data_IF_726516985288
#
_entry.id   IF_726516985288
#
_cell.length_a   1.000
_cell.length_b   1.000
_cell.length_c   1.000
_cell.angle_alpha   90.00
_cell.angle_beta   90.00
_cell.angle_gamma   90.00
#
_symmetry.space_group_name_H-M   'P 1'
#
loop_
_entity.id
_entity.type
_entity.pdbx_description
1 polymer ?
#
# COMPACT_ATOMS: atom_id res chain seq x y z
N UNK A 1 18.41 -16.71 -5.49
CA UNK A 1 17.35 -16.64 -6.08
C UNK A 1 16.78 -15.05 -6.44
N UNK A 2 16.53 -14.82 -7.75
CA UNK A 2 15.81 -13.82 -8.32
C UNK A 2 14.54 -14.08 -8.63
N UNK A 3 13.65 -12.91 -8.57
CA UNK A 3 12.26 -13.08 -8.47
C UNK A 3 11.66 -11.56 -9.16
N UNK A 4 10.40 -11.48 -10.13
CA UNK A 4 10.33 -10.91 -10.46
C UNK A 4 8.36 -11.10 -10.88
N UNK A 5 7.68 -9.54 -10.67
CA UNK A 5 5.93 -9.71 -10.34
C UNK A 5 6.11 -8.33 -10.95
N UNK A 6 4.67 -9.05 -11.65
CA UNK A 6 3.94 -7.75 -12.61
C UNK A 6 2.50 -7.88 -12.44
N UNK A 7 1.66 -7.24 -11.38
CA UNK A 7 0.35 -7.68 -11.05
C UNK A 7 -0.51 -6.22 -11.81
N UNK A 8 -1.57 -6.61 -12.51
CA UNK A 8 -2.42 -5.55 -13.01
C UNK A 8 -3.69 -5.67 -12.23
N UNK A 9 -4.28 -4.54 -11.63
CA UNK A 9 -5.44 -4.54 -10.62
C UNK A 9 -6.53 -3.78 -12.07
N UNK A 10 -7.65 -3.89 -12.02
CA UNK A 10 -8.66 -3.08 -12.35
C UNK A 10 -9.68 -2.40 -11.33
N UNK A 11 -9.20 -1.25 -10.89
CA UNK A 11 -9.39 -0.51 -10.00
C UNK A 11 -10.96 0.54 -10.32
N UNK A 12 -10.70 0.37 -11.90
CA UNK A 12 -11.69 1.08 -12.46
C UNK A 12 -13.47 0.82 -12.05
N UNK A 13 -13.53 -0.43 -11.26
CA UNK A 13 -15.12 -0.73 -11.21
C UNK A 13 -15.37 0.48 -9.69
N UNK A 14 -14.58 0.44 -8.98
CA UNK A 14 -14.25 1.24 -8.11
C UNK A 14 -14.70 3.30 -8.06
N UNK A 15 -16.25 3.33 -8.55
CA UNK A 15 -16.90 4.61 -9.09
C UNK A 15 -16.47 5.42 -7.77
N UNK A 16 -17.58 4.94 -6.84
CA UNK A 16 -18.14 5.67 -6.03
C UNK A 16 -18.32 5.01 -4.36
N UNK A 17 -18.43 5.59 -3.74
CA UNK A 17 -18.79 5.03 -2.16
C UNK A 17 -19.97 5.42 -1.82
N UNK A 18 -21.01 4.94 -1.45
CA UNK A 18 -22.73 4.82 -0.84
C UNK A 18 -22.63 4.27 0.23
N UNK A 19 -23.04 5.68 1.10
CA UNK A 19 -23.12 4.90 2.41
C UNK A 19 -24.82 5.20 2.71
N UNK A 20 -25.45 4.38 2.90
CA UNK A 20 -27.30 4.17 3.16
C UNK A 20 -27.18 3.92 4.39
N UNK A 21 -28.04 5.19 5.00
CA UNK A 21 -28.35 5.13 6.47
C UNK A 21 -29.74 4.49 6.73
N UNK A 22 -30.23 3.90 7.93
CA UNK A 22 -31.35 3.31 7.76
C UNK A 22 -32.03 4.77 8.55
N UNK A 23 -32.13 5.65 8.76
CA UNK A 23 -33.15 6.76 9.08
C UNK A 23 -33.29 7.48 7.67
N UNK A 24 -34.87 6.99 7.40
CA UNK A 24 -35.54 7.60 6.02
C UNK A 24 -35.16 9.22 6.04
N UNK A 25 -35.14 10.08 6.99
CA UNK A 25 -34.69 11.42 7.13
C UNK A 25 -33.50 12.02 6.74
N UNK A 26 -32.32 10.81 6.93
CA UNK A 26 -31.26 11.24 6.48
C UNK A 26 -30.75 10.50 4.78
N UNK A 27 -30.39 11.46 3.63
CA UNK A 27 -30.47 10.83 2.63
C UNK A 27 -28.94 10.49 2.46
N UNK A 28 -28.85 9.25 1.42
CA UNK A 28 -27.59 8.90 1.42
C UNK A 28 -25.99 9.60 1.18
N UNK A 29 -25.28 9.23 1.29
CA UNK A 29 -23.96 9.85 1.22
C UNK A 29 -23.18 9.27 -0.28
N UNK A 30 -23.09 9.89 -0.88
CA UNK A 30 -22.48 9.30 -2.32
C UNK A 30 -20.96 10.22 -2.46
N UNK A 31 -19.73 9.45 -2.04
CA UNK A 31 -18.18 10.04 -2.45
C UNK A 31 -18.12 9.61 -3.66
N UNK A 32 -18.45 10.37 -4.86
CA UNK A 32 -17.39 10.30 -6.22
C UNK A 32 -16.00 9.56 -6.06
N UNK A 33 -15.53 8.65 -6.62
CA UNK A 33 -13.73 8.18 -6.26
C UNK A 33 -13.33 8.16 -7.81
N UNK A 34 -13.85 7.40 -9.01
CA UNK A 34 -13.29 7.50 -10.20
C UNK A 34 -12.32 7.07 -9.92
N UNK A 35 -11.89 5.97 -9.69
CA UNK A 35 -10.80 5.53 -9.55
C UNK A 35 -10.11 4.95 -11.55
N UNK A 36 -8.63 4.88 -11.48
CA UNK A 36 -8.47 3.90 -12.67
C UNK A 36 -7.99 3.15 -12.30
N UNK A 37 -7.25 2.35 -13.24
CA UNK A 37 -6.76 0.49 -13.66
C UNK A 37 -4.92 1.09 -13.23
N UNK A 38 -4.46 0.30 -12.17
CA UNK A 38 -3.27 -0.07 -11.76
C UNK A 38 -2.22 -0.43 -12.30
N UNK A 39 -1.07 -0.68 -11.81
CA UNK A 39 0.29 -1.54 -12.05
C UNK A 39 1.33 -1.54 -11.18
N UNK A 40 1.78 -2.87 -10.81
CA UNK A 40 2.61 -3.06 -9.84
C UNK A 40 3.47 -3.73 -10.42
N UNK A 41 5.12 -3.41 -10.14
CA UNK A 41 5.93 -3.98 -10.65
C UNK A 41 6.89 -4.47 -9.28
N UNK A 42 7.63 -5.50 -9.50
CA UNK A 42 8.44 -5.62 -8.08
C UNK A 42 9.63 -6.57 -8.31
N UNK A 43 10.54 -6.63 -7.23
CA UNK A 43 12.00 -7.27 -7.56
C UNK A 43 12.18 -7.40 -6.40
N UNK A 44 12.59 -8.83 -6.38
CA UNK A 44 13.37 -9.29 -5.28
C UNK A 44 14.65 -9.93 -5.33
N UNK A 45 15.41 -10.28 -4.02
CA UNK A 45 16.66 -11.04 -4.19
C UNK A 45 16.45 -11.70 -3.01
N UNK A 46 16.66 -13.13 -3.10
CA UNK A 46 17.19 -14.22 -1.95
C UNK A 46 18.95 -13.91 -1.87
N UNK A 47 19.50 -14.19 -0.46
CA UNK A 47 20.97 -14.28 -1.01
C UNK A 47 20.76 -15.61 0.68
N UNK A 48 21.71 -16.85 0.16
CA UNK A 48 21.81 -17.72 1.19
C UNK A 48 22.99 -17.80 1.65
N UNK A 49 23.61 -16.88 2.55
CA UNK A 49 25.11 -17.44 2.73
C UNK A 49 25.79 -18.48 2.97
N UNK A 50 24.76 -19.26 4.04
CA UNK A 50 25.01 -20.59 4.34
C UNK A 50 23.83 -21.20 5.15
N UNK A 51 23.84 -22.48 5.22
CA UNK A 51 22.42 -23.20 5.41
C UNK A 51 21.28 -22.48 6.72
N UNK A 52 21.98 -22.11 7.39
CA UNK A 52 20.97 -21.12 8.36
C UNK A 52 20.82 -19.91 8.27
N UNK A 53 21.52 -19.06 7.08
CA UNK A 53 20.62 -18.02 6.70
C UNK A 53 19.88 -17.66 5.60
N UNK A 54 19.09 -16.57 5.28
CA UNK A 54 18.49 -16.10 4.11
C UNK A 54 18.20 -15.02 4.84
N UNK A 55 18.86 -13.70 3.59
CA UNK A 55 18.76 -12.40 3.34
C UNK A 55 17.91 -12.13 2.34
N UNK A 56 17.01 -11.28 2.05
CA UNK A 56 16.17 -10.85 1.00
C UNK A 56 16.30 -9.44 1.21
N UNK A 57 16.18 -8.90 -0.57
CA UNK A 57 16.17 -7.42 -0.45
C UNK A 57 14.80 -7.39 -1.65
N UNK A 58 14.26 -6.58 -1.46
CA UNK A 58 12.99 -6.24 -2.80
C UNK A 58 12.72 -4.61 -3.04
N UNK A 59 12.44 -4.49 -4.15
CA UNK A 59 11.74 -3.60 -4.46
C UNK A 59 10.49 -3.03 -5.22
N UNK A 60 9.82 -2.28 -5.32
CA UNK A 60 7.95 -2.16 -6.19
C UNK A 60 7.73 -0.77 -5.93
N UNK A 61 7.35 -0.98 -7.58
CA UNK A 61 6.72 0.37 -7.97
C UNK A 61 5.10 0.12 -7.62
N UNK A 62 4.43 0.77 -7.49
CA UNK A 62 3.03 0.35 -7.24
C UNK A 62 2.45 1.79 -7.48
N UNK A 63 1.36 1.75 -8.55
CA UNK A 63 0.42 3.09 -9.20
C UNK A 63 -0.72 3.22 -8.18
N UNK A 64 -0.74 4.23 -7.64
CA UNK A 64 -2.23 4.76 -7.16
C UNK A 64 -3.29 4.78 -7.88
N UNK A 65 -4.89 3.93 -7.96
CA UNK A 65 -5.62 4.51 -8.38
C UNK A 65 -6.36 5.65 -8.48
N UNK A 66 -5.61 6.30 -7.46
CA UNK A 66 -6.71 7.79 -6.98
C UNK A 66 -6.42 8.81 -7.84
N UNK A 67 -7.21 9.66 -8.32
CA UNK A 67 -7.18 11.00 -9.22
C UNK A 67 -7.14 12.51 -7.91
N UNK A 68 -6.11 12.79 -8.58
CA UNK A 68 -6.29 14.27 -7.74
C UNK A 68 -7.71 14.92 -7.79
N UNK A 69 -8.60 14.97 -8.62
CA UNK A 69 -9.66 15.71 -8.57
C UNK A 69 -10.62 14.81 -7.74
N UNK A 70 -10.30 13.71 -7.04
CA UNK A 70 -11.16 13.02 -6.03
C UNK A 70 -10.49 12.19 -4.96
N UNK A 71 -9.14 13.16 -4.35
CA UNK A 71 -9.02 12.68 -3.59
C UNK A 71 -9.38 13.14 -2.51
N UNK A 72 -9.58 12.18 -1.98
CA UNK A 72 -10.34 12.74 -0.32
C UNK A 72 -9.52 12.78 0.70
N UNK A 73 -9.61 13.28 2.38
CA UNK A 73 -8.31 13.40 3.43
C UNK A 73 -8.32 11.55 3.70
N UNK A 74 -9.76 11.33 3.31
CA UNK A 74 -9.69 9.94 3.77
C UNK A 74 -8.64 8.40 3.46
N UNK A 75 -8.49 9.50 1.92
CA UNK A 75 -7.09 8.30 1.10
C UNK A 75 -6.28 9.09 0.39
N UNK A 76 -5.52 9.45 0.91
CA UNK A 76 -4.53 10.77 0.74
C UNK A 76 -3.49 9.71 -0.09
N UNK A 77 -4.09 8.89 -1.32
CA UNK A 77 -2.79 7.89 -1.92
C UNK A 77 -2.74 8.54 -3.02
N UNK A 78 -0.88 8.06 -3.20
CA UNK A 78 -0.57 8.36 -4.41
C UNK A 78 1.01 7.08 -4.90
N UNK A 79 1.36 7.32 -6.36
CA UNK A 79 2.48 5.93 -6.35
C UNK A 79 3.34 6.44 -4.94
N UNK A 80 3.81 4.93 -5.51
CA UNK A 80 4.78 4.54 -4.04
C UNK A 80 6.05 3.81 -4.40
N UNK A 81 6.78 3.78 -4.05
CA UNK A 81 7.95 2.76 -4.01
C UNK A 81 8.55 2.14 -2.80
N UNK A 82 8.31 1.07 -2.92
CA UNK A 82 8.99 0.04 -1.84
C UNK A 82 10.24 -0.54 -1.92
N UNK A 83 10.88 -0.09 -0.13
CA UNK A 83 12.01 -0.83 -0.35
C UNK A 83 12.25 -1.65 0.77
N UNK A 84 12.43 -2.79 0.32
CA UNK A 84 12.35 -4.27 1.53
C UNK A 84 13.84 -4.34 1.71
N UNK A 85 13.97 -5.39 3.11
CA UNK A 85 14.89 -5.81 3.75
C UNK A 85 14.97 -6.91 4.72
N UNK A 86 15.31 -7.53 4.88
CA UNK A 86 14.60 -8.91 5.45
C UNK A 86 15.66 -10.37 5.49
N UNK A 87 15.61 -10.65 6.84
CA UNK A 87 16.93 -11.93 7.14
C UNK A 87 15.90 -12.91 8.39
N UNK A 88 15.99 -14.23 7.83
CA UNK A 88 15.81 -15.30 8.52
C UNK A 88 16.95 -16.02 8.82
N UNK A 89 16.93 -16.46 10.16
CA UNK A 89 17.89 -17.47 11.02
C UNK A 89 17.27 -18.77 11.08
N UNK A 90 17.94 -20.20 10.48
CA UNK A 90 17.44 -21.17 11.46
C UNK A 90 18.60 -21.48 12.28
N UNK A 91 18.15 -21.82 13.63
CA UNK A 91 18.63 -21.88 14.74
C UNK A 91 18.79 -23.96 14.57
N UNK A 92 17.56 -24.31 14.18
CA UNK A 92 17.75 -25.79 14.07
C UNK A 92 16.64 -26.11 12.96
N UNK A 93 16.86 -27.77 12.48
CA UNK A 93 15.40 -28.16 11.82
C UNK A 93 14.17 -27.49 12.49
N UNK A 94 13.46 -27.40 13.65
CA UNK A 94 12.54 -26.88 14.36
C UNK A 94 12.36 -25.28 14.91
N UNK A 95 13.23 -25.11 14.50
CA UNK A 95 13.20 -23.40 15.48
C UNK A 95 13.63 -22.29 14.11
N UNK A 96 12.75 -21.30 14.03
CA UNK A 96 13.47 -20.39 12.64
C UNK A 96 12.51 -19.08 13.51
N UNK A 97 13.64 -17.70 13.00
CA UNK A 97 13.59 -16.80 13.18
C UNK A 97 13.61 -15.97 12.18
N UNK A 98 12.32 -14.85 11.64
CA UNK A 98 12.26 -13.96 10.21
C UNK A 98 11.87 -12.53 11.30
N UNK A 99 12.84 -11.81 10.34
CA UNK A 99 12.87 -10.26 10.77
C UNK A 99 12.90 -9.75 9.64
N UNK A 100 11.49 -8.53 9.25
CA UNK A 100 11.78 -7.69 8.63
C UNK A 100 11.46 -6.11 8.34
N UNK A 101 12.14 -5.35 7.31
CA UNK A 101 11.91 -4.06 7.21
C UNK A 101 11.47 -3.83 5.72
N UNK A 102 10.17 -2.97 5.83
CA UNK A 102 9.97 -2.08 4.50
C UNK A 102 10.04 -0.88 4.50
N UNK A 103 10.54 0.03 3.76
CA UNK A 103 10.35 1.88 3.51
C UNK A 103 9.22 2.05 2.70
N UNK A 104 8.17 2.61 2.46
CA UNK A 104 7.29 3.10 1.48
C UNK A 104 7.79 4.60 1.48
N UNK A 105 8.18 4.68 0.61
CA UNK A 105 8.51 6.56 -0.27
C UNK A 105 7.32 6.74 -1.55
N UNK A 106 6.10 7.23 -0.33
CA UNK A 106 5.10 7.88 -0.73
C UNK A 106 5.18 9.55 -2.06
N UNK A 107 4.73 9.18 -3.53
CA UNK A 107 4.56 10.27 -3.95
C UNK A 107 3.41 11.77 -3.02
N UNK A 108 3.99 12.66 -2.91
CA UNK A 108 3.27 13.45 -2.59
C UNK A 108 1.82 13.96 -3.18
N UNK A 109 1.05 13.81 -2.44
CA UNK A 109 -0.87 13.96 -2.91
C UNK A 109 -1.18 15.36 -2.75
N UNK A 110 -1.21 16.11 -3.86
CA UNK A 110 -1.67 17.02 -4.46
C UNK A 110 -3.59 16.75 -4.22
N UNK A 111 -4.30 17.70 -3.15
CA UNK A 111 -5.60 17.28 -2.88
C UNK A 111 -6.24 18.66 -3.48
N UNK A 112 -7.01 19.20 -4.43
CA UNK A 112 -7.78 19.90 -5.12
C UNK A 112 -9.67 19.69 -5.37
N UNK A 113 -9.96 19.41 -4.10
CA UNK A 113 -11.50 19.43 -3.63
C UNK A 113 -12.03 20.66 -3.87
N UNK A 114 -13.37 21.07 -4.36
CA UNK A 114 -13.62 22.23 -4.83
C UNK A 114 -15.23 21.64 -5.11
N UNK A 115 -15.80 20.44 -4.87
CA UNK A 115 -16.70 20.21 -4.96
C UNK A 115 -18.00 19.86 -3.95
N UNK A 116 -17.39 19.98 -3.04
CA UNK A 116 -18.61 19.94 -1.76
C UNK A 116 -18.94 21.04 -1.35
N UNK A 117 -20.17 22.11 -1.53
CA UNK A 117 -20.80 23.02 -1.36
C UNK A 117 -20.68 23.17 0.34
N UNK A 118 -20.75 21.98 0.63
CA UNK A 118 -21.00 22.00 2.50
C UNK A 118 -20.00 22.04 3.75
N UNK A 119 -18.58 21.45 3.01
CA UNK A 119 -17.48 21.09 3.47
C UNK A 119 -16.27 22.36 2.90
N UNK A 120 -16.67 22.90 2.12
CA UNK A 120 -15.78 23.88 1.35
C UNK A 120 -14.91 23.51 0.92
N UNK A 121 -13.93 24.29 -0.05
CA UNK A 121 -12.13 23.58 -0.84
C UNK A 121 -11.39 23.09 0.22
N UNK A 122 -11.15 22.33 -0.02
CA UNK A 122 -9.97 21.84 0.22
C UNK A 122 -8.98 21.74 -0.85
N UNK A 123 -8.12 22.68 -0.67
CA UNK A 123 -6.76 22.89 -1.61
C UNK A 123 -5.55 22.41 -0.66
N UNK A 124 -4.50 21.54 -1.15
CA UNK A 124 -3.28 21.31 0.14
C UNK A 124 -2.46 20.36 -0.98
N UNK A 125 -1.64 19.57 -0.63
CA UNK A 125 -0.58 18.79 -0.32
C UNK A 125 -0.50 17.66 0.50
N UNK A 126 -0.38 16.46 0.85
CA UNK A 126 -0.42 15.48 1.74
C UNK A 126 1.42 14.92 1.58
N UNK A 127 2.27 14.97 2.19
CA UNK A 127 3.39 14.30 2.65
C UNK A 127 3.02 13.23 3.44
N UNK A 128 4.00 12.22 3.10
CA UNK A 128 3.53 10.78 3.73
C UNK A 128 4.66 9.67 3.36
N UNK A 129 5.13 9.12 4.34
CA UNK A 129 5.99 7.65 4.04
C UNK A 129 5.24 6.82 5.08
N UNK A 130 5.89 5.72 5.27
CA UNK A 130 5.50 4.57 6.05
C UNK A 130 6.63 3.72 6.06
N UNK A 131 6.76 3.09 7.67
CA UNK A 131 8.03 2.62 7.83
C UNK A 131 6.98 0.92 8.46
N UNK A 132 7.31 -0.35 8.00
CA UNK A 132 6.75 -1.69 8.26
C UNK A 132 7.91 -2.46 9.24
N UNK A 133 7.72 -2.78 10.23
CA UNK A 133 8.51 -3.79 10.90
C UNK A 133 7.89 -5.06 11.12
N UNK A 134 8.33 -6.15 10.89
CA UNK A 134 7.53 -7.26 11.11
C UNK A 134 8.84 -8.20 11.85
N UNK A 135 8.42 -9.24 12.53
CA UNK A 135 9.23 -9.79 13.66
C UNK A 135 8.33 -11.46 13.64
N UNK A 136 9.17 -12.57 12.92
CA UNK A 136 7.90 -14.01 13.12
C UNK A 136 9.26 -14.87 13.90
N UNK A 137 8.16 -15.86 15.16
CA UNK A 137 9.10 -16.84 15.35
C UNK A 137 8.24 -18.70 15.03
N UNK A 138 9.09 -19.50 14.29
CA UNK A 138 8.39 -20.57 13.68
C UNK A 138 8.85 -21.78 14.32
N UNK A 139 7.77 -22.33 15.05
CA UNK A 139 8.22 -23.77 16.40
C UNK A 139 7.65 -25.28 15.24
N UNK A 140 8.50 -26.07 14.62
CA UNK A 140 7.53 -27.00 14.44
C UNK A 140 7.49 -28.26 15.66
N UNK A 141 6.51 -29.01 16.06
CA UNK A 141 6.72 -29.83 17.12
C UNK A 141 6.53 -31.68 16.48
#
# INVERSE_FOLDING_TARGET
>A
AVMADAAWTNWARFRELVVKYDNPAQPDTVTPEHWHQTMRYSLGVNFFPDDCWTLRLGTAWDESPVKTAYRTPRIPDNDRIWLSAGASYNFNEDIRVDAGYTHLFIRDADSNLTTDPLAGDLIGKYESDVNIYALEASIIF
#
